data_IF_305820212401
#
_entry.id   IF_305820212401
#
_cell.length_a   1.000
_cell.length_b   1.000
_cell.length_c   1.000
_cell.angle_alpha   90.00
_cell.angle_beta   90.00
_cell.angle_gamma   90.00
#
_symmetry.space_group_name_H-M   'P 1'
#
loop_
_entity.id
_entity.type
_entity.pdbx_description
1 polymer ?
#
# COMPACT_ATOMS: atom_id res chain seq x y z
N UNK A 1 -0.61 17.13 3.09
CA UNK A 1 0.36 16.73 4.39
C UNK A 1 2.13 16.94 3.73
N UNK A 2 2.47 16.42 4.03
CA UNK A 2 3.74 16.28 3.39
C UNK A 2 4.66 14.42 2.86
N UNK A 3 5.13 14.33 2.29
CA UNK A 3 4.94 12.68 1.83
C UNK A 3 5.68 11.86 3.11
N UNK A 4 6.39 12.78 3.76
CA UNK A 4 6.82 11.98 5.18
C UNK A 4 5.98 11.77 6.24
N UNK A 5 4.83 12.40 6.10
CA UNK A 5 3.81 12.48 7.20
C UNK A 5 2.73 11.48 6.53
N UNK A 6 2.28 11.58 5.28
CA UNK A 6 2.04 10.61 4.26
C UNK A 6 2.11 9.27 4.29
N UNK A 7 3.59 8.96 4.30
CA UNK A 7 4.52 7.48 4.34
C UNK A 7 4.62 7.17 5.95
N UNK A 8 4.29 7.48 6.81
CA UNK A 8 4.00 7.36 8.29
C UNK A 8 3.04 7.02 8.54
N UNK A 9 1.87 7.38 7.70
CA UNK A 9 0.20 6.45 7.59
C UNK A 9 0.56 5.30 7.18
N UNK A 10 0.80 5.88 5.31
CA UNK A 10 0.16 4.83 4.21
C UNK A 10 0.92 3.36 4.28
N UNK A 11 2.43 3.53 4.79
CA UNK A 11 2.87 2.30 4.97
C UNK A 11 2.38 1.27 6.06
N UNK A 12 2.00 1.88 7.36
CA UNK A 12 1.65 0.68 8.47
C UNK A 12 -0.15 0.05 7.98
N UNK A 13 -0.88 1.12 7.10
CA UNK A 13 -1.96 0.84 6.55
C UNK A 13 -1.44 -0.24 4.99
N UNK A 14 -0.74 -0.32 4.73
CA UNK A 14 -0.74 -1.31 3.53
C UNK A 14 -0.35 -2.78 4.26
N UNK A 15 0.63 -2.20 5.05
CA UNK A 15 1.14 -3.74 6.36
C UNK A 15 -0.14 -4.63 6.52
N UNK A 16 -1.39 -3.78 7.19
CA UNK A 16 -2.24 -3.96 7.73
C UNK A 16 -3.18 -4.71 6.59
N UNK A 17 -3.19 -4.26 5.59
CA UNK A 17 -3.94 -5.11 4.10
C UNK A 17 -3.41 -6.19 3.67
N UNK A 18 -1.86 -6.02 4.02
CA UNK A 18 -0.98 -7.66 3.23
C UNK A 18 -1.38 -8.50 4.01
N UNK A 19 -1.94 -8.61 5.69
CA UNK A 19 -2.20 -9.57 6.29
C UNK A 19 -3.75 -9.74 6.71
N UNK A 20 -4.24 -8.76 6.13
CA UNK A 20 -6.24 -8.75 6.65
C UNK A 20 -6.27 -9.99 5.41
N UNK A 21 -7.34 -10.92 5.88
CA UNK A 21 -7.66 -12.09 5.02
C UNK A 21 -9.15 -11.17 4.17
N UNK A 22 -9.16 -11.04 3.20
CA UNK A 22 -10.42 -10.25 2.39
C UNK A 22 -11.52 -11.17 2.29
N UNK A 23 -12.66 -11.20 2.69
CA UNK A 23 -13.44 -11.93 2.56
C UNK A 23 -15.01 -11.51 1.13
N UNK A 24 -14.02 -10.71 1.10
CA UNK A 24 -15.31 -9.81 -0.08
C UNK A 24 -14.82 -8.26 -0.81
N UNK A 25 -14.52 -8.03 -1.94
CA UNK A 25 -14.08 -7.11 -2.22
C UNK A 25 -12.68 -6.91 -2.13
N UNK A 26 -12.19 -5.61 -2.95
CA UNK A 26 -10.62 -5.17 -2.69
C UNK A 26 -10.22 -4.43 -1.55
N UNK A 27 -9.68 -4.62 -0.01
CA UNK A 27 -9.37 -3.77 0.47
C UNK A 27 -7.72 -3.04 0.36
N UNK A 28 -8.12 -2.28 -0.05
CA UNK A 28 -6.89 -0.83 -0.10
C UNK A 28 -6.43 -0.40 1.02
N UNK A 29 -5.38 0.20 1.20
CA UNK A 29 -4.58 0.65 2.71
C UNK A 29 -5.64 1.55 3.20
N UNK A 30 -6.23 2.39 2.21
CA UNK A 30 -7.57 3.61 2.90
C UNK A 30 -8.51 2.72 4.39
N UNK A 31 -8.89 1.82 3.46
CA UNK A 31 -9.30 0.75 4.92
C UNK A 31 -8.47 0.44 6.62
N UNK A 32 -7.56 0.81 6.47
CA UNK A 32 -7.31 0.45 7.74
C UNK A 32 -6.61 2.02 8.51
N UNK A 33 -7.55 3.10 7.95
CA UNK A 33 -7.14 4.44 8.25
C UNK A 33 -8.81 4.58 9.05
N UNK A 34 -9.15 4.72 10.41
CA UNK A 34 -10.03 4.69 10.74
C UNK A 34 -10.45 6.46 10.75
N UNK A 35 -9.64 7.00 11.02
CA UNK A 35 -10.44 8.60 10.85
C UNK A 35 -10.69 8.99 9.56
N UNK A 36 -11.78 9.48 8.79
CA UNK A 36 -12.35 9.61 7.38
C UNK A 36 -11.84 10.61 7.38
N UNK A 37 -11.52 12.13 7.52
CA UNK A 37 -11.02 12.98 7.57
C UNK A 37 -9.68 12.97 7.29
N UNK A 38 -8.60 12.42 7.68
CA UNK A 38 -7.60 11.42 7.56
C UNK A 38 -7.14 10.70 6.33
N UNK A 39 -7.99 10.02 6.14
CA UNK A 39 -8.67 8.84 5.67
C UNK A 39 -9.06 9.70 3.68
N UNK A 40 -9.33 10.38 4.13
CA UNK A 40 -9.93 11.06 2.46
C UNK A 40 -8.57 12.27 2.04
N UNK A 41 -7.97 12.28 3.10
CA UNK A 41 -6.73 13.22 2.95
C UNK A 41 -5.77 12.84 2.38
N UNK A 42 -5.51 11.39 2.73
CA UNK A 42 -4.16 10.47 2.47
C UNK A 42 -4.71 10.04 0.83
N UNK A 43 -5.75 9.64 0.73
CA UNK A 43 -5.90 9.47 -0.60
C UNK A 43 -5.63 10.85 -1.38
N UNK A 44 -6.36 11.70 -1.23
CA UNK A 44 -6.35 13.03 -2.33
C UNK A 44 -5.07 13.47 -2.42
N UNK A 45 -3.77 12.94 -1.16
CA UNK A 45 -2.40 13.13 -1.32
C UNK A 45 -1.39 12.34 -2.52
N UNK A 46 -2.04 10.62 -2.27
CA UNK A 46 -1.88 9.29 -2.80
C UNK A 46 -2.29 10.02 -4.35
N UNK A 47 -3.41 10.53 -4.74
CA UNK A 47 -3.36 10.77 -6.08
C UNK A 47 -2.31 12.08 -6.83
N UNK A 48 -2.37 13.18 -5.77
CA UNK A 48 -1.28 14.07 -6.27
C UNK A 48 -0.11 13.75 -6.29
N UNK A 49 0.39 12.65 -5.73
CA UNK A 49 1.92 11.98 -5.73
C UNK A 49 2.31 11.06 -6.56
N UNK A 50 1.20 10.66 -7.59
CA UNK A 50 1.22 9.01 -8.02
C UNK A 50 2.10 9.10 -8.90
N UNK A 51 2.52 10.23 -9.73
CA UNK A 51 3.50 10.13 -10.71
C UNK A 51 4.65 10.03 -10.46
N UNK A 52 4.90 10.34 -9.34
CA UNK A 52 6.39 10.36 -8.85
C UNK A 52 7.07 9.44 -8.04
N UNK A 53 5.92 8.32 -7.62
CA UNK A 53 6.00 7.30 -7.03
C UNK A 53 5.20 5.74 -8.09
N UNK A 54 5.26 6.10 -8.97
CA UNK A 54 4.32 5.21 -9.74
C UNK A 54 4.29 3.72 -9.41
N UNK A 55 6.00 3.31 -9.68
CA UNK A 55 6.22 2.16 -9.63
C UNK A 55 6.07 0.96 -8.24
N UNK A 56 5.64 2.47 -7.28
CA UNK A 56 5.89 1.39 -6.00
C UNK A 56 4.00 1.83 -5.69
N UNK A 57 3.01 2.71 -6.19
CA UNK A 57 1.84 2.34 -6.07
C UNK A 57 0.96 1.64 -7.07
N UNK A 58 1.56 1.38 -8.00
CA UNK A 58 1.23 0.16 -9.04
C UNK A 58 1.58 -1.28 -8.50
N UNK A 59 2.64 -1.46 -7.63
CA UNK A 59 2.77 -2.74 -7.21
C UNK A 59 2.06 -2.92 -6.04
N UNK A 60 2.02 -1.85 -5.65
CA UNK A 60 0.36 -1.52 -3.91
C UNK A 60 -0.24 -2.64 -4.41
N UNK A 61 -0.91 -1.53 -5.35
CA UNK A 61 -2.65 -1.80 -5.73
C UNK A 61 -2.31 -3.45 -6.43
N UNK A 62 -1.50 -3.66 -7.46
CA UNK A 62 -1.72 -5.10 -8.29
C UNK A 62 -1.39 -6.02 -6.98
N UNK A 63 -0.64 -6.25 -5.82
CA UNK A 63 -0.55 -6.72 -5.13
C UNK A 63 -1.66 -7.10 -4.33
N UNK A 64 -2.52 -5.94 -3.71
CA UNK A 64 -3.88 -5.97 -2.74
C UNK A 64 -5.04 -6.34 -4.06
N UNK A 65 -5.00 -6.53 -5.14
CA UNK A 65 -5.95 -7.19 -5.82
C UNK A 65 -6.12 -8.25 -5.67
N UNK A 66 -5.03 -8.82 -6.26
CA UNK A 66 -4.55 -10.00 -6.67
C UNK A 66 -4.73 -11.14 -5.07
N UNK A 67 -4.22 -10.19 -4.05
CA UNK A 67 -4.20 -11.08 -2.81
C UNK A 67 -5.95 -11.16 -2.46
N UNK A 68 -6.70 -10.14 -2.92
CA UNK A 68 -7.94 -9.70 -2.53
C UNK A 68 -9.02 -11.16 -2.87
N UNK A 69 -8.24 -11.33 -4.11
CA UNK A 69 -9.36 -12.07 -4.77
C UNK A 69 -9.03 -13.63 -5.00
N UNK A 70 -7.81 -13.65 -3.91
CA UNK A 70 -6.92 -15.22 -4.08
C UNK A 70 -6.34 -15.58 -4.89
N UNK A 71 -5.82 -14.62 -5.73
CA UNK A 71 -4.95 -15.15 -6.82
C UNK A 71 -3.71 -15.47 -6.96
N UNK A 72 -3.01 -17.11 -7.36
CA UNK A 72 -2.09 -17.25 -7.29
C UNK A 72 -0.52 -16.71 -7.44
N UNK A 73 -1.09 -14.85 -8.09
CA UNK A 73 -0.06 -14.42 -8.82
C UNK A 73 -0.76 -13.29 -9.30
N UNK A 74 0.97 -12.18 -9.28
CA UNK A 74 0.68 -10.67 -9.67
C UNK A 74 1.37 -10.90 -11.11
N UNK A 75 0.82 -11.00 -12.01
CA UNK A 75 1.18 -10.69 -13.52
C UNK A 75 1.85 -12.19 -13.48
N UNK A 76 3.29 -12.44 -13.58
CA UNK A 76 4.07 -13.52 -13.74
C UNK A 76 4.40 -13.74 -12.56
N UNK A 77 4.93 -13.05 -11.30
CA UNK A 77 5.21 -13.02 -10.14
C UNK A 77 4.12 -14.43 -9.49
N UNK A 78 4.75 -15.15 -8.77
CA UNK A 78 3.85 -16.06 -7.57
C UNK A 78 3.65 -15.14 -6.46
N UNK A 79 2.53 -15.42 -5.96
CA UNK A 79 2.03 -13.99 -4.77
C UNK A 79 3.09 -14.10 -3.60
N UNK A 80 3.60 -14.79 -3.43
CA UNK A 80 4.40 -15.09 -1.97
C UNK A 80 5.64 -14.25 -2.24
N UNK A 81 6.54 -14.15 -3.76
CA UNK A 81 7.28 -13.35 -4.27
C UNK A 81 6.95 -11.90 -4.32
N UNK A 82 6.00 -11.65 -4.92
CA UNK A 82 5.53 -10.19 -5.09
C UNK A 82 5.30 -9.63 -3.32
N UNK A 83 4.95 -11.01 -2.50
CA UNK A 83 4.86 -10.25 -1.32
C UNK A 83 5.89 -9.53 -1.00
N UNK A 84 6.88 -10.80 -0.93
CA UNK A 84 8.47 -10.29 -0.59
C UNK A 84 9.03 -9.12 -0.75
N UNK A 85 8.90 -8.92 -2.05
CA UNK A 85 9.42 -7.54 -2.99
C UNK A 85 8.63 -6.77 -2.72
N UNK A 86 7.20 -6.58 -2.10
CA UNK A 86 6.68 -5.67 -1.80
C UNK A 86 7.14 -5.18 -0.36
N UNK A 87 7.64 -5.94 0.54
CA UNK A 87 7.78 -5.91 1.99
C UNK A 87 9.38 -5.08 1.85
N UNK A 88 10.32 -5.71 0.67
CA UNK A 88 11.27 -4.56 0.93
C UNK A 88 11.36 -3.91 0.54
N UNK A 89 10.21 -3.40 -0.65
CA UNK A 89 10.46 -1.83 -1.13
C UNK A 89 9.49 -0.98 0.30
N UNK A 90 8.71 -1.63 0.88
CA UNK A 90 7.84 -0.86 2.19
C UNK A 90 8.79 -0.28 3.31
N UNK A 91 9.81 -1.56 3.45
CA UNK A 91 11.14 -1.37 4.48
C UNK A 91 11.83 0.07 3.67
N UNK A 92 12.57 0.34 2.15
CA UNK A 92 13.15 1.30 1.74
C UNK A 92 12.35 2.14 2.24
N UNK A 93 11.36 2.72 1.65
CA UNK A 93 10.04 3.56 1.93
C UNK A 93 10.43 4.43 3.38
N UNK A 94 9.69 3.37 3.96
CA UNK A 94 9.84 3.34 5.81
C UNK A 94 11.32 3.93 5.83
N UNK A 95 12.28 3.93 5.50
CA UNK A 95 13.61 4.15 6.00
C UNK A 95 13.91 5.89 5.08
N UNK A 96 13.47 5.90 3.95
CA UNK A 96 14.07 7.52 3.20
C UNK A 96 12.47 8.34 3.58
N UNK A 97 11.11 7.84 4.39
CA UNK A 97 10.62 8.89 4.77
C UNK A 97 10.11 8.75 6.23
N UNK A 98 11.06 8.00 6.83
CA UNK A 98 11.41 7.78 8.47
C UNK A 98 11.80 9.57 9.09
N UNK A 99 10.37 9.98 10.09
CA UNK A 99 10.69 11.12 10.89
C UNK A 99 11.87 10.65 11.77
N UNK A 100 13.10 12.14 11.55
CA UNK A 100 14.31 12.33 12.39
C UNK A 100 13.18 13.05 13.56
#
# INVERSE_FOLDING_TARGET
MTEQDFFAIYIPAVRKAMITEVVFGVSGPDWFIDDDALRENVMNFEETIYDEHAVFFDMVHDFLDAYSHNFPTVGDYPIEESKRNLEAMLDIYEQRYKSK
#
